data_IF_531423007358
#
_entry.id   IF_531423007358
#
_cell.length_a   1.000
_cell.length_b   1.000
_cell.length_c   1.000
_cell.angle_alpha   90.00
_cell.angle_beta   90.00
_cell.angle_gamma   90.00
#
_symmetry.space_group_name_H-M   'P 1'
#
loop_
_entity.id
_entity.type
_entity.pdbx_description
1 polymer ?
#
# COMPACT_ATOMS: atom_id res chain seq x y z
N UNK A 1 -49.50 2.52 2.94
CA UNK A 1 -49.58 2.06 2.04
C UNK A 1 -48.68 0.97 1.62
N UNK A 2 -48.39 -0.41 1.90
CA UNK A 2 -47.44 -1.14 1.38
C UNK A 2 -47.40 -1.50 0.24
N UNK A 3 -45.60 -1.16 -0.30
CA UNK A 3 -45.53 -1.25 -1.68
C UNK A 3 -45.34 -2.96 -2.30
N UNK A 4 -46.63 -3.05 -3.20
CA UNK A 4 -46.61 -4.56 -3.83
C UNK A 4 -45.73 -4.51 -4.52
N UNK A 5 -44.39 -5.00 -3.88
CA UNK A 5 -43.05 -5.65 -5.13
C UNK A 5 -43.63 -6.73 -5.44
N UNK A 6 -44.56 -7.72 -6.20
CA UNK A 6 -44.22 -8.99 -6.42
C UNK A 6 -42.80 -9.13 -6.76
N UNK A 7 -42.23 -9.56 -5.41
CA UNK A 7 -40.75 -10.36 -5.54
C UNK A 7 -40.85 -11.55 -7.29
N UNK A 8 -40.49 -11.16 -8.15
CA UNK A 8 -40.29 -12.32 -8.72
C UNK A 8 -39.06 -13.38 -8.02
N UNK A 9 -39.60 -14.43 -7.79
CA UNK A 9 -38.73 -15.47 -7.19
C UNK A 9 -38.20 -16.25 -8.26
N UNK A 10 -36.47 -16.08 -8.18
CA UNK A 10 -35.90 -16.64 -9.65
C UNK A 10 -35.74 -18.22 -9.63
N UNK A 11 -36.85 -18.15 -10.89
CA UNK A 11 -37.71 -19.50 -11.14
C UNK A 11 -36.55 -20.26 -11.72
N UNK A 12 -35.95 -19.53 -12.93
CA UNK A 12 -35.17 -19.62 -14.30
C UNK A 12 -33.56 -19.00 -14.10
N UNK A 13 -33.17 -20.04 -15.23
CA UNK A 13 -31.38 -18.83 -14.98
C UNK A 13 -31.25 -19.47 -16.74
N UNK A 14 -30.99 -18.56 -17.27
CA UNK A 14 -30.68 -18.64 -18.60
C UNK A 14 -28.94 -17.87 -18.79
N UNK A 15 -28.72 -18.00 -20.53
CA UNK A 15 -27.63 -17.48 -20.99
C UNK A 15 -27.16 -15.77 -20.60
N UNK A 16 -28.84 -15.57 -20.51
CA UNK A 16 -28.76 -13.93 -20.20
C UNK A 16 -29.34 -13.20 -18.65
N UNK A 17 -28.89 -14.35 -17.67
CA UNK A 17 -29.17 -13.97 -16.74
C UNK A 17 -27.40 -13.65 -16.12
N UNK A 18 -27.68 -12.70 -15.15
CA UNK A 18 -26.26 -11.76 -15.02
C UNK A 18 -25.27 -12.93 -13.95
N UNK A 19 -23.97 -12.39 -14.68
CA UNK A 19 -22.71 -13.42 -14.48
C UNK A 19 -22.97 -13.22 -12.96
N UNK A 20 -22.83 -12.13 -12.31
CA UNK A 20 -22.62 -12.14 -10.54
C UNK A 20 -23.87 -13.36 -9.90
N UNK A 21 -24.88 -13.15 -10.46
CA UNK A 21 -25.94 -14.32 -10.25
C UNK A 21 -25.82 -15.34 -10.16
N UNK A 22 -25.40 -16.24 -11.61
CA UNK A 22 -24.96 -16.96 -12.23
C UNK A 22 -23.56 -17.94 -10.90
N UNK A 23 -22.71 -16.85 -11.05
CA UNK A 23 -21.61 -17.48 -9.89
C UNK A 23 -22.12 -17.53 -8.38
N UNK A 24 -22.68 -16.67 -7.91
CA UNK A 24 -23.54 -16.95 -6.68
C UNK A 24 -24.53 -18.18 -6.21
N UNK A 25 -24.92 -18.51 -7.58
CA UNK A 25 -25.87 -19.83 -7.55
C UNK A 25 -25.25 -20.83 -7.73
N UNK A 26 -24.13 -20.80 -8.35
CA UNK A 26 -23.19 -22.08 -8.83
C UNK A 26 -22.31 -22.04 -7.05
N UNK A 27 -22.37 -20.78 -6.69
CA UNK A 27 -21.22 -21.05 -5.52
C UNK A 27 -22.21 -21.75 -4.33
N UNK A 28 -23.04 -21.08 -4.00
CA UNK A 28 -24.13 -21.92 -2.97
C UNK A 28 -24.52 -23.38 -3.17
N UNK A 29 -25.33 -23.68 -4.28
CA UNK A 29 -25.07 -24.62 -4.28
C UNK A 29 -24.12 -25.81 -4.52
N UNK A 30 -23.13 -25.18 -4.52
CA UNK A 30 -22.10 -26.03 -4.45
C UNK A 30 -21.50 -26.44 -3.09
N UNK A 31 -21.79 -25.31 -1.87
CA UNK A 31 -21.09 -25.14 -0.81
C UNK A 31 -22.77 -25.80 0.20
N UNK A 32 -23.62 -26.03 -0.15
CA UNK A 32 -24.93 -26.35 0.64
C UNK A 32 -25.71 -27.28 0.31
N UNK A 33 -25.31 -28.00 -1.54
CA UNK A 33 -26.07 -28.79 -1.97
C UNK A 33 -25.30 -29.60 -2.75
N UNK A 34 -23.68 -30.22 -1.81
CA UNK A 34 -23.25 -30.75 -2.53
C UNK A 34 -23.37 -31.90 -3.19
N UNK A 35 -24.54 -32.70 -3.03
CA UNK A 35 -24.62 -34.04 -3.11
C UNK A 35 -25.53 -33.45 -5.22
N UNK A 36 -25.79 -32.40 -5.75
CA UNK A 36 -26.50 -32.08 -6.42
C UNK A 36 -24.95 -31.33 -7.73
N UNK A 37 -24.76 -32.19 -8.22
CA UNK A 37 -23.59 -32.16 -8.76
C UNK A 37 -23.26 -30.85 -10.35
N UNK A 38 -22.92 -30.05 -9.75
CA UNK A 38 -23.29 -29.06 -10.68
C UNK A 38 -22.18 -28.81 -11.88
N UNK A 39 -20.94 -29.54 -11.23
CA UNK A 39 -19.29 -29.51 -11.99
C UNK A 39 -18.84 -27.93 -11.76
N UNK A 40 -17.92 -27.71 -12.19
CA UNK A 40 -16.62 -26.48 -12.46
C UNK A 40 -17.70 -25.50 -12.71
N UNK A 41 -17.41 -24.53 -12.29
CA UNK A 41 -17.96 -22.56 -13.22
C UNK A 41 -16.82 -22.96 -14.67
N UNK A 42 -18.34 -22.06 -15.23
CA UNK A 42 -18.00 -22.27 -16.83
C UNK A 42 -17.67 -23.53 -17.40
N UNK A 43 -17.45 -24.85 -16.90
CA UNK A 43 -17.92 -25.74 -17.86
C UNK A 43 -18.87 -25.73 -18.78
N UNK A 44 -18.87 -26.63 -20.21
CA UNK A 44 -20.42 -26.57 -20.75
C UNK A 44 -21.62 -27.44 -19.57
N UNK A 45 -22.86 -27.13 -20.29
CA UNK A 45 -24.18 -27.57 -19.55
C UNK A 45 -24.16 -27.22 -17.86
N UNK A 46 -23.00 -26.27 -17.41
CA UNK A 46 -23.46 -25.26 -16.39
C UNK A 46 -24.33 -24.97 -15.80
N UNK A 47 -24.77 -24.06 -16.98
CA UNK A 47 -26.21 -23.06 -16.65
C UNK A 47 -27.84 -24.21 -16.56
N UNK A 48 -27.58 -25.26 -17.07
CA UNK A 48 -28.51 -26.36 -16.90
C UNK A 48 -28.65 -27.30 -16.06
N UNK A 49 -27.61 -27.60 -15.49
CA UNK A 49 -27.37 -28.16 -13.88
C UNK A 49 -27.91 -27.12 -13.10
N UNK A 50 -27.27 -25.90 -13.24
CA UNK A 50 -27.78 -24.86 -11.79
C UNK A 50 -29.32 -24.91 -12.23
N UNK A 51 -29.59 -24.80 -13.24
CA UNK A 51 -31.34 -24.37 -13.87
C UNK A 51 -32.36 -25.95 -12.93
N UNK A 52 -31.52 -27.14 -13.13
CA UNK A 52 -32.03 -28.50 -12.39
C UNK A 52 -32.08 -28.26 -11.40
N UNK A 53 -31.26 -27.95 -10.50
CA UNK A 53 -30.48 -27.89 -9.01
C UNK A 53 -31.89 -26.85 -8.57
N UNK A 54 -32.32 -25.78 -9.40
CA UNK A 54 -33.19 -24.97 -8.81
C UNK A 54 -34.79 -25.28 -8.76
N UNK A 55 -35.19 -26.47 -9.45
CA UNK A 55 -35.98 -27.68 -9.06
C UNK A 55 -36.07 -28.38 -8.35
N UNK A 56 -35.18 -28.50 -7.88
CA UNK A 56 -34.73 -29.41 -6.19
C UNK A 56 -34.68 -29.02 -4.99
N UNK A 57 -34.41 -27.76 -5.47
CA UNK A 57 -33.89 -26.68 -4.43
C UNK A 57 -35.34 -26.23 -3.94
N UNK A 58 -35.87 -26.17 -2.39
CA UNK A 58 -36.94 -25.21 -2.05
C UNK A 58 -36.64 -23.48 -2.79
N UNK A 59 -37.49 -22.84 -3.48
CA UNK A 59 -37.45 -21.78 -3.91
C UNK A 59 -37.30 -20.54 -2.96
N UNK A 60 -38.05 -20.36 -1.98
CA UNK A 60 -37.38 -19.85 -0.44
C UNK A 60 -36.42 -19.45 -0.13
N UNK A 61 -35.85 -20.70 -0.31
CA UNK A 61 -34.21 -21.00 0.24
C UNK A 61 -33.72 -19.58 -0.37
N UNK A 62 -33.41 -19.88 -2.05
CA UNK A 62 -32.92 -19.37 -3.23
C UNK A 62 -33.15 -17.86 -2.74
N UNK A 63 -34.58 -17.36 -2.64
CA UNK A 63 -35.12 -16.20 -2.80
C UNK A 63 -34.35 -15.32 -1.45
N UNK A 64 -34.89 -15.80 0.08
CA UNK A 64 -34.52 -15.32 1.43
C UNK A 64 -33.14 -15.28 1.14
N UNK A 65 -32.16 -16.15 0.65
CA UNK A 65 -30.55 -16.13 0.73
C UNK A 65 -29.88 -15.25 -0.56
N UNK A 66 -30.94 -15.13 -1.48
CA UNK A 66 -30.50 -13.71 -2.65
C UNK A 66 -30.59 -12.15 -2.02
N UNK A 67 -31.73 -12.47 -1.34
CA UNK A 67 -31.81 -11.06 -0.72
C UNK A 67 -31.22 -10.80 0.73
N UNK A 68 -30.82 -11.79 1.62
CA UNK A 68 -29.85 -11.48 2.30
C UNK A 68 -28.49 -11.70 1.94
N UNK A 69 -28.02 -11.96 0.84
CA UNK A 69 -26.22 -11.84 0.57
C UNK A 69 -25.98 -11.21 -0.16
N UNK A 70 -27.74 -10.48 -1.45
CA UNK A 70 -25.97 -10.16 -2.85
C UNK A 70 -26.80 -8.59 -1.95
N UNK A 71 -25.68 -8.02 -2.11
CA UNK A 71 -25.12 -6.28 -1.82
C UNK A 71 -25.23 -5.64 -3.48
N UNK A 72 -25.75 -4.56 -3.18
CA UNK A 72 -25.78 -3.74 -4.22
C UNK A 72 -24.47 -3.63 -4.97
N UNK A 73 -24.15 -3.35 -6.00
CA UNK A 73 -22.80 -3.07 -6.86
C UNK A 73 -21.80 -2.32 -6.34
N UNK A 74 -22.06 -1.30 -5.98
CA UNK A 74 -21.76 -0.24 -5.90
C UNK A 74 -20.50 -0.42 -4.33
N UNK A 75 -21.70 -1.47 -3.24
CA UNK A 75 -20.19 -1.87 -2.49
C UNK A 75 -19.59 -2.49 -2.38
N UNK A 76 -18.90 -3.24 -4.08
CA UNK A 76 -17.88 -3.59 -4.84
C UNK A 76 -16.99 -2.84 -5.48
N UNK A 77 -17.42 -1.73 -5.60
CA UNK A 77 -16.42 -0.65 -6.46
C UNK A 77 -14.84 -0.63 -6.69
N UNK A 78 -14.66 -0.71 -5.22
CA UNK A 78 -13.13 -0.57 -5.23
C UNK A 78 -12.43 -1.63 -5.22
N UNK A 79 -13.40 -3.14 -5.91
CA UNK A 79 -12.34 -4.39 -5.80
C UNK A 79 -12.13 -3.95 -7.41
N UNK A 80 -11.01 -3.97 -8.16
CA UNK A 80 -10.64 -3.89 -9.52
C UNK A 80 -10.49 -4.98 -9.81
N UNK A 81 -10.08 -5.06 -11.66
CA UNK A 81 -9.47 -6.14 -12.42
C UNK A 81 -7.69 -5.89 -11.95
N UNK A 82 -7.50 -6.13 -10.83
CA UNK A 82 -6.00 -6.14 -10.69
C UNK A 82 -5.93 -7.49 -10.25
N UNK A 83 -4.73 -7.92 -10.35
CA UNK A 83 -4.54 -9.28 -10.34
C UNK A 83 -3.92 -9.71 -8.83
N UNK A 84 -3.15 -8.59 -7.94
CA UNK A 84 -2.61 -8.85 -6.56
C UNK A 84 -3.66 -8.77 -6.00
N UNK A 85 -4.53 -7.56 -5.85
CA UNK A 85 -5.40 -7.23 -5.35
C UNK A 85 -6.66 -8.60 -5.28
N UNK A 86 -7.35 -9.12 -6.25
CA UNK A 86 -7.83 -10.41 -7.22
C UNK A 86 -6.83 -11.61 -5.97
N UNK A 87 -5.99 -12.07 -6.26
CA UNK A 87 -5.10 -13.19 -5.54
C UNK A 87 -5.14 -12.64 -4.26
N UNK A 88 -4.83 -11.53 -3.19
CA UNK A 88 -4.79 -11.16 -2.18
C UNK A 88 -6.66 -11.27 -1.27
N UNK A 89 -7.41 -10.79 -1.82
CA UNK A 89 -8.19 -10.91 -1.42
C UNK A 89 -9.31 -12.29 -1.53
N UNK A 90 -8.25 -13.05 -2.64
CA UNK A 90 -9.17 -14.77 -2.94
C UNK A 90 -8.43 -15.72 -1.45
N UNK A 91 -7.29 -15.24 -1.31
CA UNK A 91 -6.83 -16.31 -0.53
C UNK A 91 -7.05 -15.80 1.01
N UNK A 92 -7.61 -14.35 0.94
CA UNK A 92 -8.47 -13.70 2.56
C UNK A 92 -9.57 -14.55 2.75
N UNK A 93 -10.64 -14.38 1.57
CA UNK A 93 -11.74 -15.20 1.46
C UNK A 93 -11.71 -16.73 1.66
N UNK A 94 -11.05 -16.89 0.81
CA UNK A 94 -11.62 -18.77 1.35
C UNK A 94 -11.07 -18.99 2.56
N UNK A 95 -10.35 -18.11 3.26
CA UNK A 95 -10.64 -18.81 5.01
C UNK A 95 -11.34 -18.34 5.49
N UNK A 96 -12.76 -17.35 4.99
CA UNK A 96 -13.38 -17.36 6.03
C UNK A 96 -14.63 -17.65 5.09
N UNK A 97 -14.82 -18.23 3.90
CA UNK A 97 -16.00 -18.82 3.63
C UNK A 97 -16.11 -20.41 3.46
N UNK A 98 -14.83 -20.75 4.26
CA UNK A 98 -15.00 -22.70 4.19
C UNK A 98 -15.35 -23.32 3.13
N UNK A 99 -14.92 -23.05 1.57
CA UNK A 99 -15.46 -22.90 0.36
C UNK A 99 -15.43 -24.72 0.17
N UNK A 100 -16.25 -25.18 -0.68
CA UNK A 100 -15.99 -26.40 -0.90
C UNK A 100 -15.12 -26.94 -2.33
N UNK A 101 -14.36 -27.85 -2.28
CA UNK A 101 -13.59 -28.33 -3.15
C UNK A 101 -13.60 -27.49 -4.54
N UNK A 102 -15.03 -27.43 -5.17
CA UNK A 102 -15.35 -27.10 -6.51
C UNK A 102 -14.66 -25.47 -6.41
N UNK A 103 -14.89 -25.34 -5.75
CA UNK A 103 -15.06 -23.34 -5.37
C UNK A 103 -13.48 -22.87 -5.11
N UNK A 104 -12.36 -23.95 -4.32
CA UNK A 104 -11.18 -23.91 -4.14
C UNK A 104 -10.50 -23.71 -5.22
N UNK A 105 -10.27 -24.78 -6.38
CA UNK A 105 -10.03 -24.85 -7.48
C UNK A 105 -10.26 -23.95 -8.84
N UNK A 106 -10.95 -23.31 -8.34
CA UNK A 106 -11.46 -22.07 -9.81
C UNK A 106 -11.16 -21.16 -9.75
N UNK A 107 -11.43 -20.17 -10.49
CA UNK A 107 -10.97 -18.55 -10.86
C UNK A 107 -10.20 -18.00 -10.23
N UNK A 108 -9.16 -18.55 -9.83
CA UNK A 108 -8.47 -17.35 -9.13
C UNK A 108 -7.70 -16.08 -10.26
N UNK A 109 -7.59 -14.82 -9.27
CA UNK A 109 -7.73 -13.51 -10.35
C UNK A 109 -9.24 -13.23 -11.09
N UNK A 110 -10.51 -13.94 -10.82
CA UNK A 110 -11.54 -13.65 -11.05
C UNK A 110 -12.06 -12.28 -10.56
N UNK A 111 -12.61 -10.61 -11.02
CA UNK A 111 -13.29 -10.17 -10.12
C UNK A 111 -14.70 -10.35 -9.59
N UNK A 112 -15.32 -11.41 -10.40
CA UNK A 112 -16.69 -11.70 -10.61
C UNK A 112 -16.96 -12.82 -9.13
N UNK A 113 -16.05 -13.66 -9.64
CA UNK A 113 -15.66 -14.51 -8.59
C UNK A 113 -15.46 -14.19 -6.69
N UNK A 114 -14.04 -13.48 -7.00
CA UNK A 114 -14.11 -12.82 -5.32
C UNK A 114 -15.37 -12.03 -4.97
N UNK A 115 -16.14 -11.02 -5.78
CA UNK A 115 -17.39 -11.02 -5.28
C UNK A 115 -18.31 -11.97 -5.01
N UNK A 116 -18.36 -12.52 -5.68
CA UNK A 116 -19.25 -14.21 -5.42
C UNK A 116 -18.68 -14.67 -3.76
N UNK A 117 -17.54 -15.22 -3.82
CA UNK A 117 -17.09 -15.06 -1.88
C UNK A 117 -17.76 -14.21 -1.73
N UNK A 118 -17.64 -13.24 -1.19
CA UNK A 118 -18.43 -12.17 -0.56
C UNK A 118 -19.68 -12.65 -0.33
N UNK A 119 -20.28 -12.42 -1.34
CA UNK A 119 -21.65 -13.04 -1.49
C UNK A 119 -22.16 -14.43 -0.90
N UNK A 120 -20.93 -15.42 -0.66
CA UNK A 120 -21.33 -16.33 -0.10
C UNK A 120 -20.62 -16.62 1.44
N UNK A 121 -20.20 -15.79 1.79
CA UNK A 121 -19.67 -15.77 2.95
C UNK A 121 -20.91 -15.41 3.88
N UNK A 122 -20.92 -15.89 5.23
CA UNK A 122 -22.11 -16.27 6.31
C UNK A 122 -23.51 -16.38 5.94
N UNK A 123 -23.94 -16.76 4.39
CA UNK A 123 -24.72 -17.52 4.25
C UNK A 123 -25.08 -19.03 4.78
N UNK A 124 -26.70 -19.16 4.79
CA UNK A 124 -26.69 -20.46 5.47
C UNK A 124 -28.10 -20.75 4.48
N UNK A 125 -28.83 -21.99 4.77
CA UNK A 125 -29.57 -22.86 4.02
C UNK A 125 -31.08 -22.94 5.05
N UNK A 126 -30.76 -22.26 5.92
CA UNK A 126 -32.36 -21.82 6.98
C UNK A 126 -33.62 -20.66 6.16
N UNK A 127 -34.75 -21.58 6.36
CA UNK A 127 -35.61 -21.32 5.52
C UNK A 127 -36.17 -20.07 7.28
N UNK A 128 -36.95 -19.01 6.76
CA UNK A 128 -37.54 -18.53 8.00
C UNK A 128 -38.63 -18.64 7.33
N UNK A 129 -39.79 -19.33 8.09
CA UNK A 129 -41.28 -18.63 7.48
C UNK A 129 -42.12 -17.71 8.11
N UNK A 130 -41.95 -17.39 9.32
CA UNK A 130 -42.36 -16.26 9.72
C UNK A 130 -41.92 -14.77 9.19
N UNK A 131 -42.97 -14.08 8.28
CA UNK A 131 -42.59 -12.83 7.25
C UNK A 131 -41.37 -11.99 8.50
N UNK A 132 -42.20 -11.62 10.12
CA UNK A 132 -41.30 -10.57 10.52
C UNK A 132 -39.39 -11.05 11.11
N UNK A 133 -39.13 -12.16 11.22
CA UNK A 133 -38.04 -13.42 11.19
C UNK A 133 -37.59 -13.34 10.01
N UNK A 134 -38.01 -13.49 8.92
CA UNK A 134 -37.33 -13.35 7.76
C UNK A 134 -36.59 -11.70 7.70
N UNK A 135 -37.40 -10.66 7.75
CA UNK A 135 -37.19 -9.48 7.39
C UNK A 135 -36.60 -9.44 7.91
N UNK A 136 -35.90 -9.26 9.39
CA UNK A 136 -35.08 -9.15 10.81
C UNK A 136 -33.99 -9.88 10.08
N UNK A 137 -33.46 -11.01 9.83
CA UNK A 137 -32.83 -11.66 9.17
C UNK A 137 -32.27 -11.47 8.15
N UNK A 138 -32.90 -11.00 7.46
CA UNK A 138 -32.51 -10.47 6.12
C UNK A 138 -31.70 -9.18 6.28
N UNK A 139 -32.22 -7.91 7.73
CA UNK A 139 -31.57 -7.14 7.65
C UNK A 139 -29.95 -7.00 8.03
N UNK A 140 -30.35 -8.31 9.24
CA UNK A 140 -28.75 -8.45 10.16
C UNK A 140 -27.82 -9.12 9.41
N UNK A 141 -28.39 -9.83 8.21
CA UNK A 141 -27.55 -10.32 7.16
C UNK A 141 -26.57 -9.50 6.49
N UNK A 142 -27.85 -8.90 5.89
CA UNK A 142 -27.20 -7.68 5.27
C UNK A 142 -26.35 -6.49 5.61
N UNK A 143 -26.68 -6.11 7.12
CA UNK A 143 -25.77 -5.25 8.06
C UNK A 143 -24.34 -6.30 8.45
N UNK A 144 -24.30 -7.35 8.61
CA UNK A 144 -23.15 -7.90 8.90
C UNK A 144 -22.23 -8.34 7.51
N UNK A 145 -22.85 -8.45 6.38
CA UNK A 145 -21.85 -8.37 4.93
C UNK A 145 -21.42 -6.79 4.67
N UNK A 146 -22.25 -6.06 4.76
CA UNK A 146 -21.61 -4.25 4.97
C UNK A 146 -20.09 -4.63 5.72
N UNK A 147 -20.60 -4.50 6.90
CA UNK A 147 -19.33 -4.49 7.85
C UNK A 147 -18.12 -6.06 7.12
N UNK A 148 -18.37 -7.02 6.44
CA UNK A 148 -17.46 -7.21 6.25
C UNK A 148 -16.76 -6.75 5.17
N UNK A 149 -17.61 -6.48 3.80
CA UNK A 149 -16.78 -5.60 2.75
C UNK A 149 -16.78 -4.34 3.07
N UNK A 150 -16.83 -3.80 4.25
CA UNK A 150 -15.78 -2.47 4.94
C UNK A 150 -14.36 -2.92 5.28
N UNK A 151 -14.43 -4.03 6.67
CA UNK A 151 -13.02 -4.51 7.01
C UNK A 151 -12.53 -5.17 5.64
N UNK A 152 -13.07 -5.60 4.82
CA UNK A 152 -11.91 -6.05 3.98
C UNK A 152 -11.27 -4.93 3.08
N UNK A 153 -12.51 -4.22 2.78
CA UNK A 153 -11.46 -3.09 2.06
C UNK A 153 -10.56 -2.44 2.50
N UNK A 154 -10.48 -1.92 4.03
CA UNK A 154 -9.88 -1.25 4.93
C UNK A 154 -8.27 -2.25 5.08
N UNK A 155 -8.51 -3.24 5.43
CA UNK A 155 -7.73 -3.95 5.49
C UNK A 155 -6.74 -4.66 3.87
N UNK A 156 -7.70 -4.64 3.05
CA UNK A 156 -6.47 -4.00 1.17
C UNK A 156 -6.03 -2.54 1.37
N UNK A 157 -6.46 -1.70 1.58
CA UNK A 157 -6.02 -0.47 1.78
C UNK A 157 -4.62 -0.23 2.52
N UNK A 158 -4.72 -0.80 3.46
CA UNK A 158 -3.83 -0.68 4.51
C UNK A 158 -2.65 -1.77 3.71
N UNK A 159 -2.88 -3.26 3.47
CA UNK A 159 -1.83 -3.48 2.55
C UNK A 159 -1.22 -3.20 1.93
N UNK A 160 -2.25 -2.23 0.58
CA UNK A 160 -1.77 -1.53 -0.33
C UNK A 160 -0.36 -0.48 -0.06
N UNK A 161 -1.34 0.26 1.21
CA UNK A 161 -0.71 1.05 1.73
C UNK A 161 0.81 1.15 2.02
N UNK A 162 1.32 0.14 2.49
CA UNK A 162 2.40 -0.36 3.13
C UNK A 162 3.25 -1.31 2.41
N UNK A 163 2.56 -1.47 0.94
CA UNK A 163 3.50 -1.73 0.25
C UNK A 163 4.10 -0.48 -1.02
N UNK A 164 2.56 0.50 -0.84
CA UNK A 164 3.38 1.93 -1.32
C UNK A 164 4.35 2.84 -1.44
N UNK A 165 4.65 2.55 0.04
CA UNK A 165 5.13 3.35 1.41
C UNK A 165 6.79 2.98 0.69
N UNK A 166 6.91 1.55 0.36
CA UNK A 166 8.58 1.54 0.08
C UNK A 166 8.38 1.08 -1.83
N UNK A 167 7.32 1.80 -2.20
CA UNK A 167 7.21 2.09 -3.91
C UNK A 167 8.56 3.14 -4.23
N UNK A 168 8.86 3.88 -3.52
CA UNK A 168 10.41 4.74 -4.00
C UNK A 168 11.67 4.23 -4.21
N UNK A 169 11.90 2.80 -3.84
CA UNK A 169 12.87 2.11 -3.82
C UNK A 169 12.58 1.17 -4.97
N UNK A 170 11.20 1.08 -5.93
CA UNK A 170 10.79 0.50 -7.19
C UNK A 170 10.91 1.20 -8.16
N UNK A 171 12.71 1.88 -8.10
CA UNK A 171 13.73 2.90 -9.59
C UNK A 171 14.41 1.67 -9.93
N UNK A 172 14.36 1.13 -10.90
CA UNK A 172 15.40 0.23 -11.59
C UNK A 172 16.56 1.06 -12.12
N UNK A 173 16.22 2.47 -12.67
CA UNK A 173 16.99 3.40 -12.90
C UNK A 173 18.09 4.34 -12.12
N UNK A 174 17.62 4.24 -10.58
CA UNK A 174 18.39 4.73 -9.26
C UNK A 174 18.91 3.52 -7.93
N UNK A 175 19.78 2.80 -8.83
CA UNK A 175 19.90 1.95 -8.03
C UNK A 175 20.67 1.85 -6.34
N UNK A 176 21.30 3.59 -6.78
CA UNK A 176 21.49 3.86 -5.17
C UNK A 176 20.75 4.44 -4.26
N UNK A 177 19.47 4.54 -4.53
CA UNK A 177 18.03 4.46 -3.63
C UNK A 177 18.31 2.88 -2.56
N UNK A 178 18.61 1.74 -3.07
CA UNK A 178 18.46 0.24 -2.26
C UNK A 178 19.74 0.53 -1.56
N UNK A 179 20.63 1.25 -2.24
CA UNK A 179 22.23 0.97 -1.20
C UNK A 179 21.72 1.94 -0.09
N UNK A 180 21.32 3.29 -0.05
CA UNK A 180 20.99 3.92 0.85
C UNK A 180 19.60 3.05 1.74
N UNK A 181 18.78 2.89 1.21
CA UNK A 181 18.18 1.79 2.04
C UNK A 181 18.78 1.13 3.00
N UNK A 182 19.81 -0.12 2.57
CA UNK A 182 20.50 -0.65 2.83
C UNK A 182 21.68 -0.40 3.80
N UNK A 183 22.71 0.95 3.95
CA UNK A 183 22.93 1.43 4.83
C UNK A 183 21.92 1.90 6.15
N UNK A 184 20.33 2.35 6.10
CA UNK A 184 19.90 2.34 7.01
C UNK A 184 18.85 1.23 7.72
N UNK A 185 18.72 0.46 7.11
CA UNK A 185 18.56 -0.89 7.30
C UNK A 185 19.75 -1.70 8.44
N UNK A 186 20.54 -1.44 7.97
CA UNK A 186 21.18 -1.73 9.05
C UNK A 186 21.84 -1.29 10.19
N UNK A 187 21.36 -0.04 10.42
CA UNK A 187 21.04 0.84 11.40
C UNK A 187 19.94 0.37 12.68
N UNK A 188 18.79 0.90 11.47
CA UNK A 188 17.49 1.03 12.06
C UNK A 188 16.82 -0.31 12.44
N UNK A 189 17.12 -1.70 11.73
CA UNK A 189 16.66 -3.03 12.35
C UNK A 189 17.67 -4.04 11.66
N UNK A 190 19.05 -3.75 13.08
CA UNK A 190 20.42 -4.52 13.18
C UNK A 190 19.92 -5.77 13.07
N UNK A 191 18.73 -6.81 13.81
CA UNK A 191 18.53 -7.27 13.96
C UNK A 191 18.04 -8.64 12.79
N UNK A 192 17.16 -7.46 11.77
CA UNK A 192 16.71 -8.05 10.51
C UNK A 192 17.98 -8.24 9.81
N UNK A 193 18.77 -7.11 9.56
CA UNK A 193 19.95 -7.08 8.76
C UNK A 193 20.78 -8.03 9.29
N UNK A 194 21.29 -8.74 10.22
CA UNK A 194 22.06 -9.45 10.66
C UNK A 194 22.20 -10.75 9.73
N UNK A 195 23.37 -11.14 9.12
CA UNK A 195 23.80 -12.19 8.15
C UNK A 195 22.79 -12.28 6.92
N UNK A 196 22.56 -11.06 6.75
CA UNK A 196 22.06 -10.57 5.25
C UNK A 196 23.36 -9.88 4.44
N UNK A 197 23.02 -10.26 3.16
CA UNK A 197 23.63 -9.64 2.42
C UNK A 197 22.76 -8.08 1.88
N UNK A 198 23.10 -7.24 1.11
CA UNK A 198 22.52 -5.95 0.85
C UNK A 198 21.11 -6.15 -0.53
N UNK A 199 20.16 -6.00 -0.34
CA UNK A 199 19.03 -5.90 -1.14
C UNK A 199 19.69 -5.63 -2.56
N UNK A 200 19.51 -6.85 -3.32
CA UNK A 200 19.72 -6.30 -4.89
C UNK A 200 18.58 -5.92 -5.37
N UNK A 201 17.52 -6.01 -5.13
CA UNK A 201 16.33 -5.69 -5.83
C UNK A 201 14.99 -4.87 -5.03
N UNK A 202 14.29 -4.46 -5.22
CA UNK A 202 12.64 -3.70 -4.71
C UNK A 202 12.04 -5.27 -4.11
N UNK A 203 11.97 -6.10 -4.95
CA UNK A 203 11.14 -7.21 -3.94
C UNK A 203 12.01 -7.90 -3.31
N UNK A 204 13.05 -8.10 -3.21
CA UNK A 204 14.23 -8.57 -2.37
C UNK A 204 13.98 -7.83 -0.35
N UNK A 205 13.67 -6.07 -0.84
CA UNK A 205 13.71 -4.99 0.57
C UNK A 205 11.77 -5.62 1.00
N UNK A 206 10.99 -5.65 -0.23
CA UNK A 206 9.55 -6.20 0.38
C UNK A 206 9.44 -7.55 1.26
N UNK A 207 10.08 -8.45 0.98
CA UNK A 207 10.13 -9.68 0.93
C UNK A 207 10.37 -9.72 3.02
N UNK A 208 11.23 -8.45 3.09
CA UNK A 208 11.87 -8.97 4.24
C UNK A 208 10.91 -8.13 5.71
N UNK A 209 10.27 -7.39 4.64
CA UNK A 209 9.85 -5.95 5.68
C UNK A 209 8.49 -7.15 6.06
N UNK A 210 7.48 -7.75 4.93
CA UNK A 210 6.42 -8.07 4.59
C UNK A 210 6.65 -9.85 5.61
N UNK A 211 7.83 -9.97 5.74
CA UNK A 211 7.86 -11.68 6.45
C UNK A 211 8.21 -10.88 7.82
N UNK A 212 8.96 -10.23 8.04
CA UNK A 212 8.89 -9.80 9.54
C UNK A 212 7.87 -9.04 10.31
N UNK A 213 6.60 -8.80 9.28
CA UNK A 213 5.63 -8.61 9.77
C UNK A 213 6.21 -6.87 10.61
N UNK A 214 7.11 -6.11 9.36
CA UNK A 214 7.38 -4.74 10.12
C UNK A 214 5.94 -3.56 10.11
N UNK A 215 5.86 -2.94 10.93
CA UNK A 215 4.99 -2.16 10.61
C UNK A 215 5.10 -0.39 10.41
N UNK A 216 3.66 -0.28 9.84
CA UNK A 216 3.79 1.35 8.49
C UNK A 216 4.36 2.04 9.11
N UNK A 217 4.24 1.87 10.17
CA UNK A 217 5.36 3.50 10.91
C UNK A 217 6.38 2.84 10.92
N UNK A 218 7.25 2.26 10.71
CA UNK A 218 8.51 2.19 10.57
C UNK A 218 9.15 1.68 9.53
N UNK A 219 8.19 1.56 8.36
CA UNK A 219 8.20 1.39 7.18
C UNK A 219 8.16 3.07 6.74
N UNK A 220 7.83 4.22 7.11
CA UNK A 220 7.64 5.17 6.84
C UNK A 220 8.84 6.36 7.34
N UNK A 221 9.33 5.74 8.38
CA UNK A 221 10.17 6.21 8.82
C UNK A 221 12.11 5.61 8.41
N UNK A 222 11.87 5.10 8.21
CA UNK A 222 12.86 4.07 6.95
C UNK A 222 12.91 4.87 5.84
N UNK A 223 11.87 5.03 5.16
CA UNK A 223 11.92 5.76 3.71
C UNK A 223 12.35 6.95 3.88
N UNK A 224 11.63 7.65 5.11
CA UNK A 224 12.67 9.09 5.19
C UNK A 224 14.13 9.26 5.50
N UNK A 225 14.39 8.60 6.25
CA UNK A 225 16.02 8.42 6.61
C UNK A 225 16.49 7.38 5.30
N UNK A 226 16.12 7.16 4.36
CA UNK A 226 16.64 6.21 3.08
C UNK A 226 17.01 7.42 2.29
N UNK A 227 15.65 7.92 2.10
CA UNK A 227 15.73 9.25 1.21
C UNK A 227 16.32 10.36 1.66
N UNK A 228 17.09 10.89 2.96
CA UNK A 228 17.96 11.55 3.04
C UNK A 228 19.10 11.21 2.96
N UNK A 229 19.32 9.46 3.32
CA UNK A 229 20.81 9.13 3.13
C UNK A 229 21.22 9.10 0.97
N UNK A 230 19.92 8.36 0.63
CA UNK A 230 20.18 9.07 -0.81
C UNK A 230 20.96 10.04 -1.39
N UNK A 231 20.01 11.34 -0.81
CA UNK A 231 20.50 12.63 -1.41
C UNK A 231 21.82 12.86 -1.06
N UNK A 232 22.39 12.24 0.12
CA UNK A 232 23.84 12.72 0.70
C UNK A 232 24.80 12.04 0.24
N UNK A 233 23.92 10.41 -0.38
CA UNK A 233 25.42 10.11 -1.72
C UNK A 233 25.48 10.81 -2.93
N UNK A 234 24.23 10.76 -3.24
CA UNK A 234 24.55 11.93 -4.43
C UNK A 234 25.46 12.70 -4.40
N UNK A 235 25.08 13.47 -3.58
CA UNK A 235 25.77 14.93 -3.66
C UNK A 235 27.39 14.81 -2.80
N UNK A 236 27.54 13.42 -2.68
CA UNK A 236 28.96 12.49 -2.50
C UNK A 236 29.79 12.74 -3.93
N UNK A 237 28.75 11.56 -4.73
CA UNK A 237 29.13 11.58 -6.23
C UNK A 237 29.46 13.11 -7.14
N UNK A 238 28.36 13.75 -7.07
CA UNK A 238 28.30 14.70 -7.70
C UNK A 238 29.63 15.71 -7.36
N UNK A 239 30.35 15.70 -6.42
CA UNK A 239 31.11 16.84 -6.06
C UNK A 239 32.40 16.41 -5.44
N UNK A 240 33.06 14.87 -6.15
CA UNK A 240 33.69 13.35 -5.69
C UNK A 240 34.99 14.13 -6.09
N UNK A 241 35.81 15.01 -5.40
CA UNK A 241 36.94 15.86 -5.59
C UNK A 241 37.00 17.11 -5.95
N UNK A 242 36.10 17.51 -6.00
CA UNK A 242 35.64 19.22 -6.39
C UNK A 242 35.55 20.23 -4.98
N UNK A 243 34.53 19.51 -3.98
CA UNK A 243 34.28 20.58 -2.82
C UNK A 243 34.49 19.72 -2.09
N UNK A 244 35.04 20.46 -1.10
CA UNK A 244 35.18 19.60 0.35
C UNK A 244 34.41 20.78 1.37
N UNK A 245 33.71 19.96 2.02
CA UNK A 245 32.81 20.58 2.78
C UNK A 245 33.36 21.09 4.31
N UNK A 246 33.85 22.45 4.83
CA UNK A 246 34.56 23.03 5.69
C UNK A 246 33.43 23.28 6.52
N UNK A 247 33.66 22.01 7.90
CA UNK A 247 32.47 23.34 8.93
C UNK A 247 33.32 24.04 9.71
N UNK A 248 32.89 25.38 9.57
CA UNK A 248 33.50 26.60 9.76
C UNK A 248 32.72 27.19 10.83
N UNK A 249 33.12 27.31 12.26
CA UNK A 249 32.55 28.20 13.33
C UNK A 249 32.84 29.67 13.10
N UNK A 250 31.58 30.39 12.71
CA UNK A 250 32.28 31.92 12.66
C UNK A 250 30.90 33.01 13.64
N UNK A 251 31.21 34.45 13.96
CA UNK A 251 30.49 35.13 14.69
C UNK A 251 29.06 35.28 14.01
N UNK A 252 28.13 35.96 14.60
CA UNK A 252 26.44 36.15 14.23
C UNK A 252 26.82 36.87 13.10
N UNK A 253 27.73 38.35 13.94
CA UNK A 253 28.14 39.61 12.94
C UNK A 253 28.74 38.86 11.33
N UNK A 254 29.72 38.16 11.43
CA UNK A 254 30.63 37.51 10.21
C UNK A 254 29.76 36.95 9.28
N UNK A 255 28.23 36.20 9.61
CA UNK A 255 27.49 35.13 8.96
C UNK A 255 26.42 36.52 8.44
N UNK A 256 26.30 37.24 9.25
CA UNK A 256 25.26 38.28 8.52
C UNK A 256 26.22 39.45 7.50
N UNK A 257 27.43 39.60 7.88
CA UNK A 257 28.19 40.20 6.70
C UNK A 257 28.39 39.30 5.46
N UNK A 258 28.34 37.95 5.71
CA UNK A 258 28.62 36.91 4.46
C UNK A 258 27.17 37.33 3.85
N UNK A 259 25.97 36.92 4.41
CA UNK A 259 24.92 36.89 4.05
C UNK A 259 24.79 38.35 2.94
N UNK A 260 25.35 39.82 3.56
CA UNK A 260 25.00 40.64 2.67
C UNK A 260 25.97 40.71 1.43
N UNK A 261 27.17 40.52 1.60
CA UNK A 261 28.38 40.34 0.28
C UNK A 261 27.67 38.96 -0.96
N UNK A 262 27.08 38.00 0.06
CA UNK A 262 26.54 37.43 -0.94
C UNK A 262 25.15 38.05 -1.60
N UNK A 263 24.25 38.58 -1.06
CA UNK A 263 23.08 39.36 -2.23
C UNK A 263 23.39 39.88 -2.57
N UNK A 264 24.54 41.32 -2.14
CA UNK A 264 24.92 41.86 -3.01
C UNK A 264 25.82 41.68 -4.40
N UNK A 265 26.26 40.84 -4.47
CA UNK A 265 27.18 40.06 -5.56
C UNK A 265 26.02 38.90 -6.30
N UNK A 266 24.85 38.46 -5.82
CA UNK A 266 24.29 37.39 -6.42
C UNK A 266 25.18 36.10 -6.64
N UNK A 267 25.66 36.17 -5.55
CA UNK A 267 26.54 34.90 -5.41
C UNK A 267 26.09 33.81 -4.28
N UNK A 268 26.38 32.38 -4.35
CA UNK A 268 26.18 32.04 -2.96
C UNK A 268 27.14 32.28 -2.36
N UNK A 269 26.75 31.85 -0.62
CA UNK A 269 28.02 32.31 0.42
C UNK A 269 29.00 31.37 0.08
N UNK A 270 28.79 30.20 0.10
CA UNK A 270 30.24 29.27 -0.87
C UNK A 270 30.78 29.91 -1.47
N UNK A 271 30.57 30.38 -2.75
CA UNK A 271 31.12 30.80 -3.35
C UNK A 271 32.00 32.32 -3.23
N UNK A 272 31.13 33.04 -2.31
CA UNK A 272 32.00 34.59 -1.67
C UNK A 272 33.00 34.43 -0.97
N UNK A 273 32.93 32.97 -0.07
CA UNK A 273 33.99 32.84 0.51
C UNK A 273 34.90 31.70 0.10
N UNK A 274 35.22 31.06 -1.09
CA UNK A 274 36.02 30.84 -2.20
C UNK A 274 36.68 31.88 -2.75
N UNK A 275 35.82 33.10 -3.56
CA UNK A 275 36.73 34.26 -4.03
C UNK A 275 37.53 34.93 -2.82
N UNK A 276 36.98 35.19 -1.74
CA UNK A 276 37.83 35.67 -0.83
C UNK A 276 39.20 34.92 -0.56
N UNK A 277 38.89 33.74 0.02
CA UNK A 277 40.15 32.34 0.50
C UNK A 277 40.95 32.63 -0.61
N UNK A 278 40.84 33.05 -2.19
CA UNK A 278 41.58 32.91 -3.13
C UNK A 278 42.49 34.28 -3.16
N UNK A 279 41.60 35.06 -3.17
CA UNK A 279 42.47 36.38 -3.28
C UNK A 279 43.30 36.75 -2.10
N UNK A 280 42.64 36.28 -1.01
CA UNK A 280 43.51 36.40 -0.16
C UNK A 280 44.78 35.36 -0.01
N UNK A 281 45.14 33.82 -0.78
CA UNK A 281 46.09 33.49 -0.94
C UNK A 281 46.89 33.70 -2.35
N UNK A 282 46.79 34.53 -2.53
CA UNK A 282 47.03 35.24 -4.04
C UNK A 282 47.73 36.40 -3.88
N UNK A 283 47.31 37.58 -2.75
CA UNK A 283 47.52 38.47 -2.60
C UNK A 283 48.40 38.59 -1.35
N UNK A 284 47.66 37.93 -0.31
CA UNK A 284 48.64 37.77 0.84
C UNK A 284 48.21 38.96 1.77
N UNK A 285 47.41 39.61 1.97
CA UNK A 285 47.37 41.47 1.90
C UNK A 285 46.43 41.11 2.88
N UNK A 286 45.42 40.77 3.67
CA UNK A 286 44.30 41.09 4.36
C UNK A 286 44.85 40.43 5.76
N UNK A 287 45.12 39.17 5.90
CA UNK A 287 45.63 38.36 7.16
C UNK A 287 46.66 39.23 7.92
N UNK A 288 47.82 39.22 6.98
CA UNK A 288 48.62 39.91 7.84
C UNK A 288 48.98 41.41 7.81
N UNK A 289 47.84 42.34 7.38
CA UNK A 289 47.84 43.89 7.43
C UNK A 289 46.73 43.57 8.95
N UNK A 290 45.67 43.01 8.92
CA UNK A 290 44.98 42.60 10.27
C UNK A 290 45.58 41.83 11.27
N UNK A 291 46.30 40.97 11.43
CA UNK A 291 47.75 40.44 12.31
C UNK A 291 48.61 41.95 12.76
N UNK A 292 49.05 42.77 11.62
CA UNK A 292 49.76 43.71 12.02
C UNK A 292 49.29 45.41 12.42
N UNK A 293 47.89 45.06 12.38
CA UNK A 293 47.22 45.97 13.23
C UNK A 293 47.23 45.51 14.30
N UNK A 294 47.02 44.42 15.15
CA UNK A 294 47.04 43.61 16.01
C UNK A 294 47.96 43.94 17.01
N UNK A 295 49.30 43.55 16.00
CA UNK A 295 50.47 43.71 16.99
C UNK A 295 50.93 45.14 17.48
N UNK A 296 50.56 45.92 16.49
CA UNK A 296 50.85 47.55 16.71
C UNK A 296 49.98 48.25 17.42
N UNK A 297 49.04 47.30 18.25
CA UNK A 297 47.84 47.64 19.57
C UNK A 297 48.59 47.18 20.81
N UNK A 298 48.89 46.04 20.31
CA UNK A 298 49.84 45.64 21.65
C UNK A 298 51.45 46.10 22.16
N UNK A 299 51.85 46.69 21.00
CA UNK A 299 53.00 47.65 21.27
C UNK A 299 53.11 49.25 21.43
N UNK A 300 52.12 49.96 22.01
CA UNK A 300 52.08 50.88 22.35
C UNK A 300 51.52 50.70 24.05
N UNK A 301 51.40 50.26 24.90
CA UNK A 301 51.40 49.76 26.28
C UNK A 301 52.77 49.73 27.03
N UNK A 302 54.04 50.18 26.54
CA UNK A 302 55.22 50.15 26.83
C UNK A 302 55.83 51.45 26.07
N UNK A 303 56.24 52.90 27.11
CA UNK A 303 56.74 53.37 27.11
C UNK A 303 55.81 54.80 28.39
N UNK A 304 56.51 54.70 29.33
CA UNK A 304 56.98 55.79 30.32
C UNK A 304 55.40 56.36 30.76
#
# INVERSE_FOLDING_TARGET
MPNNLAQKTLKSVSEKTDKRTLIWLWMFISKYFSAIPIGSYGMPGMIEKIQKALYEIHPAIIEQQRQANLLEASFYTWIKDDIEQLAWLTEKLINFTNPSTPILQSMHNNRDYVIGLLDLANSTTIINYDSRAINEYIIKSRQSKKELVHQIKNEWEKHNNEKKVLEWFNDKKEPVRLEAGWHVFKKQFSNLAQHRAEFTNYQELLYVFDSNNVPTIDRLYFLSSAKKRCSKLKNKEKYKGEKVQCNVEISPSAANKLKKLSAKHQLSQAAVIEILLNKEYETNTFIPEALGSVRKYCGRRRSV
#
